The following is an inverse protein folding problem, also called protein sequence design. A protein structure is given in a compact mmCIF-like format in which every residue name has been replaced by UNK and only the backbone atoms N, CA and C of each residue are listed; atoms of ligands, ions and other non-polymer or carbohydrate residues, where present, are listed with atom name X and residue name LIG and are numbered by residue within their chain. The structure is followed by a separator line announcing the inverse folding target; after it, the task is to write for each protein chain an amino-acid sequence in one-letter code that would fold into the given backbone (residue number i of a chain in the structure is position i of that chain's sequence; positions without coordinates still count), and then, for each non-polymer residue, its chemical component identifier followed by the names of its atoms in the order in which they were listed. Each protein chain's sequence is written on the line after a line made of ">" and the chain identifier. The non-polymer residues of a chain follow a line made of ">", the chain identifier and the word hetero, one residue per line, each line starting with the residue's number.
data_IF_125658793266
#
_entry.id   IF_125658793266
#
_cell.length_a   1.000
_cell.length_b   1.000
_cell.length_c   1.000
_cell.angle_alpha   90.00
_cell.angle_beta   90.00
_cell.angle_gamma   90.00
#
_symmetry.space_group_name_H-M   'P 1'
#
loop_
_entity.id
_entity.type
_entity.pdbx_description
1 polymer ?
#
# COMPACT_ATOMS: atom_id res chain seq x y z
N UNK A 1 -16.06 0.91 36.61
CA UNK A 1 -16.91 0.23 35.06
C UNK A 1 -15.81 -0.86 34.49
N UNK A 2 -16.99 -1.56 34.34
CA UNK A 2 -16.13 -3.12 33.97
C UNK A 2 -16.27 -2.41 32.12
N UNK A 3 -14.81 -2.57 32.21
CA UNK A 3 -14.33 -2.57 30.54
C UNK A 3 -15.13 -3.96 29.97
N UNK A 4 -16.03 -3.87 29.02
CA UNK A 4 -16.18 -4.93 28.41
C UNK A 4 -15.09 -4.84 27.24
N UNK A 5 -13.83 -5.85 27.44
CA UNK A 5 -13.41 -6.35 25.71
C UNK A 5 -14.21 -6.86 25.24
N UNK A 6 -14.58 -5.83 23.71
CA UNK A 6 -14.83 -6.42 22.60
C UNK A 6 -14.65 -8.01 22.53
N UNK A 7 -16.13 -8.45 21.80
CA UNK A 7 -16.07 -10.33 21.75
C UNK A 7 -15.16 -10.62 20.60
N UNK A 8 -14.39 -11.25 20.34
CA UNK A 8 -13.11 -11.67 19.17
C UNK A 8 -14.71 -11.73 17.95
N UNK A 9 -14.40 -11.16 16.93
CA UNK A 9 -15.11 -11.16 15.41
C UNK A 9 -15.34 -12.78 15.42
N UNK A 10 -16.37 -12.87 15.09
CA UNK A 10 -16.55 -14.29 14.23
C UNK A 10 -15.56 -14.61 13.44
N UNK A 11 -15.62 -16.24 13.30
CA UNK A 11 -14.74 -16.55 12.37
C UNK A 11 -14.96 -16.72 10.82
N UNK A 12 -14.05 -16.44 9.55
CA UNK A 12 -14.83 -16.20 8.51
C UNK A 12 -15.29 -17.92 8.10
N UNK A 13 -16.38 -17.45 7.80
CA UNK A 13 -17.28 -18.65 7.13
C UNK A 13 -16.52 -19.51 6.03
N UNK A 14 -16.23 -20.67 6.13
CA UNK A 14 -15.30 -21.23 5.05
C UNK A 14 -16.47 -21.10 3.61
N UNK A 15 -17.50 -21.23 3.47
CA UNK A 15 -18.14 -21.13 2.51
C UNK A 15 -18.01 -19.91 1.47
N UNK A 16 -17.92 -19.21 1.95
CA UNK A 16 -17.16 -17.61 1.67
C UNK A 16 -16.47 -17.43 0.85
N UNK A 17 -16.20 -16.52 -0.32
CA UNK A 17 -15.35 -16.58 -1.09
C UNK A 17 -14.66 -17.64 -1.69
N UNK A 18 -15.23 -18.44 -2.61
CA UNK A 18 -15.07 -19.63 -3.04
C UNK A 18 -15.12 -19.75 -4.66
N UNK A 19 -15.71 -18.79 -4.77
CA UNK A 19 -16.22 -18.73 -6.36
C UNK A 19 -16.16 -17.21 -6.73
N UNK A 20 -15.88 -16.64 -8.10
CA UNK A 20 -15.29 -15.53 -8.01
C UNK A 20 -16.49 -14.82 -9.01
N UNK A 21 -17.51 -15.46 -8.70
CA UNK A 21 -18.82 -15.66 -9.65
C UNK A 21 -19.69 -15.15 -8.84
N UNK A 22 -20.48 -16.11 -7.88
CA UNK A 22 -21.09 -16.24 -7.06
C UNK A 22 -20.72 -16.03 -5.56
N UNK A 23 -21.41 -15.43 -4.63
CA UNK A 23 -21.61 -15.74 -2.95
C UNK A 23 -21.88 -16.75 -2.64
N UNK A 24 -21.62 -17.22 -1.20
CA UNK A 24 -21.71 -18.71 -0.33
C UNK A 24 -23.33 -18.44 -0.66
N UNK A 25 -24.41 -17.26 -1.03
CA UNK A 25 -25.83 -17.47 -1.48
C UNK A 25 -26.60 -17.74 -2.30
N UNK A 26 -25.40 -17.70 -3.13
CA UNK A 26 -25.50 -17.95 -5.12
C UNK A 26 -26.40 -16.50 -5.86
N UNK A 27 -25.50 -15.49 -4.87
CA UNK A 27 -25.98 -14.18 -5.69
C UNK A 27 -24.80 -13.92 -6.59
N UNK A 28 -25.32 -12.96 -7.64
CA UNK A 28 -24.12 -12.66 -8.60
C UNK A 28 -22.66 -11.79 -7.89
N UNK A 29 -21.55 -12.18 -7.90
CA UNK A 29 -20.33 -11.08 -6.98
C UNK A 29 -20.39 -10.65 -7.61
N UNK A 30 -20.06 -8.77 -7.36
CA UNK A 30 -19.61 -7.79 -7.58
C UNK A 30 -18.28 -8.13 -8.53
N UNK A 31 -17.89 -7.60 -9.57
CA UNK A 31 -16.89 -7.26 -9.97
C UNK A 31 -16.08 -5.91 -10.58
N UNK A 32 -14.96 -5.78 -10.45
CA UNK A 32 -14.33 -3.85 -10.71
C UNK A 32 -14.27 -3.60 -11.85
N UNK A 33 -14.31 -3.16 -13.15
CA UNK A 33 -13.98 -2.71 -14.32
C UNK A 33 -12.66 -1.94 -14.23
N UNK A 34 -11.25 -1.86 -14.76
CA UNK A 34 -10.70 -0.94 -15.15
C UNK A 34 -11.16 0.67 -15.71
N UNK A 35 -11.40 1.33 -15.19
CA UNK A 35 -12.01 2.47 -15.46
C UNK A 35 -10.55 3.26 -16.56
N UNK A 36 -9.40 2.98 -16.46
CA UNK A 36 -7.97 3.33 -16.80
C UNK A 36 -6.96 3.43 -15.87
N UNK A 37 -6.19 3.13 -15.89
CA UNK A 37 -4.55 2.94 -14.79
C UNK A 37 -4.30 4.52 -14.32
N UNK A 38 -4.72 4.60 -13.03
CA UNK A 38 -4.20 6.11 -12.78
C UNK A 38 -2.63 6.02 -12.05
N UNK A 39 -2.45 4.93 -11.31
CA UNK A 39 -1.45 4.40 -10.39
C UNK A 39 -1.38 2.81 -10.28
N UNK A 40 0.12 2.88 -11.11
CA UNK A 40 0.88 2.01 -11.03
C UNK A 40 1.77 1.63 -9.90
N UNK A 41 1.69 0.15 -9.08
CA UNK A 41 2.43 -0.20 -7.98
C UNK A 41 3.56 -0.90 -9.09
N UNK A 42 4.58 -0.86 -7.69
CA UNK A 42 5.78 -2.19 -7.96
C UNK A 42 6.24 -2.38 -6.92
N UNK A 43 5.52 -3.89 -6.88
CA UNK A 43 6.70 -4.68 -5.26
C UNK A 43 8.35 -4.75 -5.77
N UNK A 44 8.79 -3.77 -4.93
CA UNK A 44 10.44 -4.44 -5.18
C UNK A 44 11.16 -5.50 -4.39
N UNK A 45 9.86 -6.56 -4.31
CA UNK A 45 10.59 -7.28 -3.34
C UNK A 45 10.08 -7.98 -2.18
N UNK A 46 10.14 -9.06 -1.43
CA UNK A 46 9.10 -9.42 0.15
C UNK A 46 10.25 -9.23 1.05
N UNK A 47 11.72 -8.90 0.77
CA UNK A 47 13.13 -8.80 1.88
C UNK A 47 12.86 -7.43 2.51
N UNK A 48 13.02 -7.69 4.02
CA UNK A 48 12.52 -6.83 4.72
C UNK A 48 13.58 -6.93 6.01
N UNK A 49 14.05 -5.51 6.08
CA UNK A 49 15.12 -5.62 7.39
C UNK A 49 14.04 -5.59 8.93
N UNK A 50 12.84 -5.33 8.60
CA UNK A 50 12.17 -6.29 10.08
C UNK A 50 10.99 -6.84 9.49
N UNK A 51 10.35 -8.08 10.66
CA UNK A 51 9.21 -8.59 10.63
C UNK A 51 7.90 -7.90 11.40
N UNK A 52 7.08 -7.52 10.91
CA UNK A 52 5.83 -6.87 11.34
C UNK A 52 4.58 -7.85 11.53
N UNK A 53 4.24 -7.78 13.04
CA UNK A 53 3.46 -8.87 13.07
C UNK A 53 2.12 -9.09 12.58
N UNK A 54 1.36 -8.17 11.60
CA UNK A 54 0.57 -8.16 10.68
C UNK A 54 0.94 -7.30 9.27
N UNK A 55 1.81 -7.64 8.99
CA UNK A 55 2.64 -7.42 7.80
C UNK A 55 1.60 -8.47 6.74
N UNK A 56 1.39 -7.96 5.63
CA UNK A 56 -0.21 -8.39 4.41
C UNK A 56 0.78 -8.75 3.42
N UNK A 57 1.82 -8.70 3.31
CA UNK A 57 2.98 -8.72 2.47
C UNK A 57 3.81 -9.98 2.93
N UNK A 58 3.62 -10.37 4.35
CA UNK A 58 4.25 -11.59 5.09
C UNK A 58 5.58 -11.15 5.12
N UNK A 59 6.58 -9.79 4.66
CA UNK A 59 7.56 -9.25 4.59
C UNK A 59 8.43 -10.27 5.66
N UNK A 60 9.70 -10.28 5.42
CA UNK A 60 10.55 -10.43 6.54
C UNK A 60 12.16 -10.30 6.03
N UNK A 61 13.28 -10.49 7.01
CA UNK A 61 14.61 -10.74 6.54
C UNK A 61 15.06 -12.45 6.02
N UNK A 62 13.86 -12.99 5.58
CA UNK A 62 14.13 -14.32 4.85
C UNK A 62 12.51 -14.90 4.21
N UNK A 63 12.12 -13.87 3.60
CA UNK A 63 11.15 -14.12 2.82
C UNK A 63 11.14 -13.48 1.74
N UNK A 64 11.79 -14.45 0.72
CA UNK A 64 11.87 -13.71 -0.72
C UNK A 64 10.79 -14.71 -1.54
N UNK A 65 9.84 -14.94 -1.70
CA UNK A 65 8.46 -15.29 -2.28
C UNK A 65 8.68 -14.28 -3.81
N UNK A 66 8.80 -13.09 -3.40
CA UNK A 66 8.86 -12.22 -4.52
C UNK A 66 10.28 -11.53 -4.73
N UNK A 67 10.93 -11.47 -5.91
CA UNK A 67 12.44 -11.15 -5.51
C UNK A 67 12.11 -9.77 -6.68
N UNK A 68 13.77 -9.10 -6.34
CA UNK A 68 13.87 -7.60 -6.32
C UNK A 68 13.51 -7.47 -8.17
N UNK A 69 12.45 -6.38 -8.35
CA UNK A 69 12.49 -5.92 -9.76
C UNK A 69 13.50 -5.06 -10.27
N UNK A 70 13.93 -4.85 -11.44
CA UNK A 70 15.17 -4.45 -12.02
C UNK A 70 14.19 -3.73 -12.19
N UNK A 71 15.51 -2.07 -12.70
CA UNK A 71 14.96 -0.92 -13.13
C UNK A 71 14.29 -1.02 -14.49
N UNK A 72 14.96 -2.24 -15.53
CA UNK A 72 14.85 -1.68 -16.48
C UNK A 72 13.23 -2.74 -16.72
N UNK A 73 12.80 -3.80 -15.91
CA UNK A 73 11.69 -4.08 -15.82
C UNK A 73 10.58 -3.13 -15.49
N UNK A 74 10.79 -2.26 -14.34
CA UNK A 74 9.79 -0.98 -14.35
C UNK A 74 9.55 0.04 -15.11
N UNK A 75 10.88 0.52 -15.59
CA UNK A 75 10.95 1.19 -16.99
C UNK A 75 9.99 0.28 -18.58
N UNK A 76 10.34 -0.82 -18.57
CA UNK A 76 8.93 -1.43 -19.43
C UNK A 76 7.96 -1.63 -19.48
N UNK A 77 7.42 -1.38 -18.26
CA UNK A 77 5.39 -1.68 -17.55
C UNK A 77 5.51 -0.22 -17.90
N UNK A 78 6.03 1.11 -17.69
CA UNK A 78 5.92 2.62 -17.36
C UNK A 78 6.13 2.71 -19.01
N UNK A 79 6.69 2.09 -20.18
CA UNK A 79 6.86 2.51 -21.97
C UNK A 79 5.51 2.01 -22.32
N UNK A 80 5.21 0.72 -21.65
CA UNK A 80 3.72 0.02 -22.38
C UNK A 80 2.54 0.66 -21.93
N UNK A 81 2.68 1.53 -20.64
CA UNK A 81 1.59 2.34 -20.17
C UNK A 81 1.41 3.72 -21.15
N UNK A 82 2.62 4.23 -20.86
CA UNK A 82 3.12 4.96 -21.77
C UNK A 82 2.22 4.90 -23.47
N UNK A 83 3.08 3.90 -24.07
CA UNK A 83 2.48 4.01 -25.50
C UNK A 83 1.21 2.88 -25.48
N UNK A 84 0.22 2.62 -24.48
CA UNK A 84 -1.17 2.76 -24.38
C UNK A 84 -2.08 3.84 -24.26
N UNK A 85 -1.18 4.79 -23.79
CA UNK A 85 -1.73 6.60 -23.33
C UNK A 85 -2.56 6.43 -21.97
N UNK A 86 -2.29 5.16 -21.22
CA UNK A 86 -2.96 5.29 -20.04
C UNK A 86 -3.16 6.81 -18.92
N UNK A 87 -4.01 6.77 -18.08
CA UNK A 87 -3.89 8.17 -17.66
C UNK A 87 -3.11 7.92 -16.79
N UNK A 88 -2.22 7.18 -16.47
CA UNK A 88 -1.48 7.66 -15.46
C UNK A 88 -0.53 8.75 -14.75
N UNK A 89 -0.39 8.58 -13.42
CA UNK A 89 -0.05 10.10 -12.71
C UNK A 89 0.81 9.05 -11.88
N UNK A 90 0.51 8.35 -10.79
CA UNK A 90 1.19 7.66 -9.98
C UNK A 90 1.78 6.30 -9.63
N UNK A 91 3.01 6.41 -9.38
CA UNK A 91 3.84 5.38 -9.24
C UNK A 91 4.42 4.91 -8.21
N UNK A 92 3.72 3.62 -7.86
CA UNK A 92 4.10 3.64 -6.35
C UNK A 92 5.39 2.27 -6.32
N UNK A 93 5.71 2.19 -5.32
CA UNK A 93 7.07 1.42 -5.04
C UNK A 93 6.61 1.05 -3.26
N UNK A 94 6.45 -0.25 -2.90
CA UNK A 94 5.87 -1.32 -2.10
C UNK A 94 6.75 -2.82 -2.05
N UNK A 95 6.73 -3.26 -1.26
CA UNK A 95 7.27 -4.54 -1.04
C UNK A 95 8.00 -4.77 0.36
N UNK A 96 8.78 -5.40 0.94
CA UNK A 96 9.27 -5.57 2.18
C UNK A 96 9.75 -4.33 2.47
N UNK A 97 10.96 -4.02 2.74
CA UNK A 97 11.74 -2.36 2.53
C UNK A 97 12.08 -1.99 1.03
N UNK A 98 11.10 -1.41 0.21
CA UNK A 98 11.96 -1.11 -1.25
C UNK A 98 13.18 -0.21 -1.17
N UNK A 99 13.81 0.41 -0.01
CA UNK A 99 14.84 0.82 0.06
C UNK A 99 16.07 -0.33 0.23
N UNK A 100 15.87 -1.68 0.44
CA UNK A 100 16.85 -2.75 0.28
C UNK A 100 17.05 -3.22 -1.33
N UNK A 101 15.83 -2.63 -2.39
CA UNK A 101 16.30 -3.26 -3.50
C UNK A 101 17.55 -1.86 -3.79
N UNK A 102 18.35 -2.36 -4.61
CA UNK A 102 19.84 -1.32 -4.84
C UNK A 102 19.22 -0.79 -6.23
N UNK A 103 18.33 -0.68 -7.24
CA UNK A 103 18.12 -0.27 -7.97
C UNK A 103 16.63 0.74 -8.09
N UNK A 104 16.32 0.48 -6.82
CA UNK A 104 14.90 1.65 -6.39
C UNK A 104 15.60 3.10 -6.89
N UNK A 105 16.43 3.67 -6.36
CA UNK A 105 17.16 5.15 -6.54
C UNK A 105 17.45 5.15 -8.53
N UNK A 106 17.41 4.15 -8.96
CA UNK A 106 17.65 4.52 -10.75
C UNK A 106 16.13 4.14 -11.19
N UNK A 107 15.16 3.12 -10.79
CA UNK A 107 13.53 3.06 -10.97
C UNK A 107 13.13 5.01 -10.65
N UNK A 108 13.52 5.53 -9.46
CA UNK A 108 12.82 6.54 -9.16
C UNK A 108 13.40 7.91 -9.91
N UNK A 109 14.82 7.47 -10.57
CA UNK A 109 15.36 8.55 -11.32
C UNK A 109 14.47 8.32 -12.43
N UNK A 110 14.40 7.36 -13.29
CA UNK A 110 13.54 7.12 -14.77
C UNK A 110 12.08 7.77 -14.62
N UNK A 111 11.23 7.33 -13.51
CA UNK A 111 9.98 7.94 -12.96
C UNK A 111 9.69 9.65 -12.81
N UNK A 112 11.11 10.08 -12.42
CA UNK A 112 11.42 11.59 -11.96
C UNK A 112 11.92 11.95 -13.37
N UNK A 113 12.04 11.75 -14.54
CA UNK A 113 12.70 11.82 -15.70
C UNK A 113 11.46 11.95 -16.72
N UNK A 114 10.57 11.39 -16.19
CA UNK A 114 9.07 11.02 -17.82
C UNK A 114 8.30 12.44 -16.88
N UNK A 115 7.54 12.84 -18.25
CA UNK A 115 6.58 13.57 -17.92
C UNK A 115 6.14 13.54 -16.50
N UNK A 116 5.73 15.18 -16.62
CA UNK A 116 5.56 15.83 -15.53
C UNK A 116 4.27 15.47 -14.65
N UNK A 117 3.28 15.20 -14.75
CA UNK A 117 2.34 14.67 -14.21
C UNK A 117 2.98 13.56 -13.48
N UNK A 118 3.41 12.65 -13.90
CA UNK A 118 4.37 11.43 -12.66
C UNK A 118 4.62 11.62 -11.64
N UNK A 119 4.44 11.65 -10.25
CA UNK A 119 4.80 11.38 -9.11
C UNK A 119 5.15 10.35 -8.98
N UNK A 120 5.98 9.67 -7.75
CA UNK A 120 6.35 8.60 -7.42
C UNK A 120 5.96 9.03 -6.07
N UNK A 121 5.71 7.57 -5.33
CA UNK A 121 5.68 7.05 -4.00
C UNK A 121 6.24 6.02 -3.57
N UNK A 122 6.95 6.09 -2.50
CA UNK A 122 7.38 4.84 -2.07
C UNK A 122 6.54 4.42 -0.48
N UNK A 123 6.28 3.35 -0.46
CA UNK A 123 6.22 3.01 1.10
C UNK A 123 7.25 2.63 1.72
N UNK A 124 7.79 2.89 2.91
CA UNK A 124 9.01 2.69 3.44
C UNK A 124 8.39 3.10 4.99
N UNK A 125 9.45 1.54 5.67
CA UNK A 125 9.80 2.08 7.35
C UNK A 125 10.72 3.03 7.69
N UNK A 126 11.29 3.58 6.65
CA UNK A 126 12.24 4.63 7.34
C UNK A 126 13.53 4.78 7.73
N UNK A 127 13.99 2.97 8.25
CA UNK A 127 14.96 2.88 9.24
C UNK A 127 16.61 2.54 7.99
N UNK A 128 17.23 2.33 8.59
CA UNK A 128 18.68 1.47 8.09
C UNK A 128 18.61 1.72 6.64
N UNK A 129 17.81 1.08 5.84
CA UNK A 129 18.16 0.59 4.42
C UNK A 129 17.46 2.18 3.81
N UNK A 130 16.72 2.84 4.37
CA UNK A 130 16.87 4.18 3.37
C UNK A 130 17.73 5.38 4.38
N UNK A 131 18.06 5.33 5.08
CA UNK A 131 19.79 6.09 5.76
C UNK A 131 21.28 5.36 4.72
N UNK A 132 21.15 4.28 4.43
CA UNK A 132 22.17 4.03 3.47
C UNK A 132 21.81 4.46 2.19
N UNK A 133 20.65 4.86 1.86
CA UNK A 133 20.56 5.27 0.20
C UNK A 133 20.40 6.67 0.31
N UNK A 134 20.73 7.63 1.67
CA UNK A 134 20.32 8.81 1.67
C UNK A 134 21.26 10.04 0.70
N UNK A 135 22.42 9.65 0.39
CA UNK A 135 22.78 10.62 -0.43
C UNK A 135 22.55 10.35 -2.25
N UNK A 136 21.86 9.22 -2.27
CA UNK A 136 21.13 8.59 -4.16
C UNK A 136 20.00 9.34 -3.81
N UNK A 137 19.53 9.58 -2.68
CA UNK A 137 17.87 10.68 -2.00
C UNK A 137 18.56 12.08 -2.65
N UNK A 138 19.08 12.58 -1.77
CA UNK A 138 19.92 14.27 -1.94
C UNK A 138 20.05 13.95 -3.16
N UNK A 139 20.67 13.63 -3.94
CA UNK A 139 21.28 13.37 -5.24
C UNK A 139 19.80 13.47 -6.22
N UNK A 140 18.72 13.20 -5.72
CA UNK A 140 17.43 13.25 -6.39
C UNK A 140 17.10 13.96 -6.29
N UNK A 141 16.83 14.71 -5.20
CA UNK A 141 16.49 16.04 -4.46
C UNK A 141 17.15 16.89 -5.28
N UNK A 142 18.12 17.22 -5.13
CA UNK A 142 18.85 17.89 -6.23
C UNK A 142 19.02 18.24 -7.40
N UNK A 143 18.39 17.20 -8.11
CA UNK A 143 18.37 16.83 -9.63
C UNK A 143 16.27 17.27 -9.90
N UNK A 144 15.71 16.87 -9.12
CA UNK A 144 14.07 16.77 -9.87
C UNK A 144 13.50 17.73 -8.47
N UNK A 145 13.71 18.14 -7.68
CA UNK A 145 13.09 18.88 -6.82
C UNK A 145 12.32 18.15 -5.67
N UNK A 146 11.55 17.79 -5.04
CA UNK A 146 10.77 16.75 -3.99
C UNK A 146 9.48 16.99 -4.35
N UNK A 147 8.55 17.67 -4.92
CA UNK A 147 7.17 17.82 -5.36
C UNK A 147 6.09 16.83 -5.62
N UNK A 148 7.44 15.95 -6.34
CA UNK A 148 7.05 14.52 -6.92
C UNK A 148 7.34 13.72 -6.74
N UNK A 149 8.37 13.57 -5.88
CA UNK A 149 8.73 12.33 -4.81
C UNK A 149 8.35 12.32 -3.21
N UNK A 150 7.10 11.24 -3.38
CA UNK A 150 6.21 11.36 -2.17
C UNK A 150 6.91 9.96 -1.29
N UNK A 151 7.43 10.15 -0.39
CA UNK A 151 8.54 9.46 1.20
C UNK A 151 7.02 8.91 2.65
N UNK A 152 6.43 7.91 1.85
CA UNK A 152 4.98 7.70 2.84
C UNK A 152 5.85 6.58 3.63
N UNK A 153 6.01 7.03 5.37
CA UNK A 153 6.47 6.56 6.21
C UNK A 153 5.34 5.75 6.94
N UNK A 154 6.07 4.39 7.13
CA UNK A 154 5.21 3.58 8.24
C UNK A 154 5.48 4.03 9.47
N UNK A 155 4.32 4.40 10.03
CA UNK A 155 4.15 4.99 11.65
C UNK A 155 3.18 4.75 12.16
N UNK A 156 2.44 3.23 12.81
CA UNK A 156 1.27 2.81 13.09
C UNK A 156 1.00 3.36 14.09
N UNK A 157 1.25 3.77 15.14
CA UNK A 157 0.98 4.84 15.97
C UNK A 157 1.60 5.78 16.75
N UNK A 158 1.01 6.85 17.10
CA UNK A 158 1.93 8.27 17.56
C UNK A 158 2.95 8.00 19.15
N UNK A 159 2.28 6.56 19.37
CA UNK A 159 2.82 6.23 20.93
C UNK A 159 3.89 4.72 20.39
N UNK A 160 5.12 5.12 21.22
CA UNK A 160 6.30 3.85 20.81
C UNK A 160 5.59 2.66 20.87
N UNK A 161 4.88 2.32 22.03
CA UNK A 161 4.29 1.07 23.14
C UNK A 161 3.32 0.47 21.73
N UNK A 162 2.54 1.41 21.03
CA UNK A 162 1.57 0.57 20.24
C UNK A 162 2.63 -0.06 18.95
N UNK A 163 3.20 1.10 18.53
CA UNK A 163 3.97 0.85 17.28
C UNK A 163 4.84 -0.41 17.12
N UNK A 164 5.70 -0.25 18.54
CA UNK A 164 6.82 -1.79 18.56
C UNK A 164 5.67 -2.73 18.71
N UNK A 165 4.74 -2.90 19.32
CA UNK A 165 4.39 -4.24 19.81
C UNK A 165 3.92 -4.71 17.91
N UNK A 166 3.72 -3.72 16.89
CA UNK A 166 3.62 -4.31 15.46
C UNK A 166 4.73 -4.71 15.01
N UNK A 167 5.52 -3.68 15.07
CA UNK A 167 7.05 -3.67 14.30
C UNK A 167 8.02 -4.14 14.80
N UNK A 168 8.27 -4.16 15.73
CA UNK A 168 9.12 -4.74 16.92
C UNK A 168 9.50 -3.71 17.78
N UNK A 169 10.29 -3.98 19.11
CA UNK A 169 11.21 -3.23 20.09
C UNK A 169 12.12 -2.02 19.53
N UNK A 170 11.79 -0.71 19.85
CA UNK A 170 12.96 0.26 19.42
C UNK A 170 12.70 0.17 17.81
N UNK A 171 11.39 -0.24 16.99
CA UNK A 171 11.07 0.16 15.79
C UNK A 171 10.55 1.85 15.27
N UNK A 172 9.82 2.39 16.30
CA UNK A 172 9.36 3.37 16.80
C UNK A 172 10.45 4.82 16.74
N UNK A 173 11.56 4.72 17.45
CA UNK A 173 12.41 5.86 17.55
C UNK A 173 13.08 5.67 16.17
N UNK A 174 13.63 4.44 15.61
CA UNK A 174 14.17 4.01 14.22
C UNK A 174 13.63 4.92 12.89
N UNK A 175 11.93 4.70 12.81
CA UNK A 175 11.32 5.28 11.79
C UNK A 175 11.46 6.64 12.06
N UNK A 176 11.52 6.95 12.86
CA UNK A 176 10.72 8.18 13.51
C UNK A 176 12.05 9.22 12.88
N UNK A 177 13.36 8.99 14.02
CA UNK A 177 14.42 8.82 13.03
C UNK A 177 14.67 9.48 11.85
N UNK A 178 14.30 8.76 10.61
CA UNK A 178 13.79 8.67 9.77
C UNK A 178 13.03 9.73 9.06
N UNK A 179 11.86 9.78 9.58
CA UNK A 179 11.08 10.74 8.92
C UNK A 179 11.51 12.23 9.20
N UNK A 180 11.95 12.12 10.30
CA UNK A 180 12.59 13.66 10.87
C UNK A 180 13.47 13.94 9.90
N UNK A 181 14.80 13.04 9.52
CA UNK A 181 15.78 13.44 8.71
C UNK A 181 15.27 13.78 7.29
N UNK A 182 14.09 13.02 6.51
CA UNK A 182 13.16 13.16 5.61
C UNK A 182 12.72 14.82 6.20
N UNK A 183 12.25 14.75 6.21
CA UNK A 183 11.44 16.37 6.71
C UNK A 183 12.44 17.35 6.92
N UNK A 184 13.78 17.19 7.17
CA UNK A 184 14.73 18.60 7.70
C UNK A 184 15.39 18.58 6.28
N UNK A 185 15.37 17.56 5.45
CA UNK A 185 16.27 17.39 3.85
C UNK A 185 15.34 17.98 3.41
N UNK A 186 14.11 18.40 3.22
CA UNK A 186 12.78 18.75 2.64
C UNK A 186 11.92 18.53 1.52
N UNK A 187 12.12 16.78 2.06
CA UNK A 187 11.15 15.84 1.28
C UNK A 187 9.81 15.66 1.37
N UNK A 188 9.25 15.79 0.46
CA UNK A 188 7.67 15.51 0.80
C UNK A 188 7.33 14.39 1.76
N UNK A 189 7.35 14.25 2.63
CA UNK A 189 6.21 13.34 3.35
C UNK A 189 4.96 12.79 3.80
N UNK A 190 4.94 11.72 3.46
CA UNK A 190 3.50 11.26 4.66
C UNK A 190 3.65 10.38 5.21
N UNK A 191 2.73 10.01 5.84
CA UNK A 191 2.73 9.20 7.41
C UNK A 191 1.38 8.01 6.65
N UNK A 192 1.86 6.75 6.82
CA UNK A 192 0.56 5.55 7.00
C UNK A 192 0.55 4.99 8.14
N UNK A 193 -0.52 5.38 9.04
CA UNK A 193 -0.62 4.73 10.44
C UNK A 193 -1.56 3.51 9.89
N UNK A 194 -2.43 3.10 11.59
CA UNK A 194 -3.28 1.96 11.70
C UNK A 194 -4.33 2.41 12.49
N UNK A 195 -5.92 2.51 12.05
CA UNK A 195 -7.12 3.21 12.80
C UNK A 195 -7.65 2.61 13.90
N UNK A 196 -7.20 1.12 14.09
CA UNK A 196 -7.14 -0.02 14.86
C UNK A 196 -6.32 -0.23 16.11
N UNK A 197 -5.65 0.64 16.40
CA UNK A 197 -4.99 0.53 17.94
C UNK A 197 -5.39 1.27 18.93
N UNK A 198 -5.53 0.00 20.05
CA UNK A 198 -5.81 0.70 21.23
C UNK A 198 -7.14 1.44 21.92
N UNK A 199 -8.33 1.01 21.15
CA UNK A 199 -9.78 1.06 20.77
C UNK A 199 -10.01 2.89 20.65
N UNK A 200 -8.98 3.38 20.22
CA UNK A 200 -8.86 4.88 19.80
C UNK A 200 -9.49 5.09 19.07
N UNK A 201 -10.14 6.17 18.93
CA UNK A 201 -11.35 7.26 17.63
C UNK A 201 -10.41 7.50 16.49
N UNK A 202 -11.15 7.48 15.50
CA UNK A 202 -9.98 8.32 14.53
C UNK A 202 -9.28 9.73 15.00
N UNK A 203 -10.36 10.83 15.49
CA UNK A 203 -10.03 11.96 15.97
C UNK A 203 -8.76 11.91 16.85
N UNK A 204 -9.04 11.16 18.11
CA UNK A 204 -7.74 11.04 18.78
C UNK A 204 -6.42 10.62 18.32
N UNK A 205 -6.39 9.58 17.50
CA UNK A 205 -5.19 9.26 16.61
C UNK A 205 -5.17 10.26 16.02
N UNK A 206 -5.73 11.12 15.40
CA UNK A 206 -5.10 12.25 14.28
C UNK A 206 -5.01 13.53 15.09
N UNK A 207 -5.10 13.44 16.70
CA UNK A 207 -4.49 14.52 17.57
C UNK A 207 -3.50 14.05 17.80
N UNK A 208 -3.09 12.82 18.17
CA UNK A 208 -1.96 12.53 18.80
C UNK A 208 -0.79 12.55 17.59
N UNK A 209 -1.67 12.23 16.87
CA UNK A 209 0.26 12.30 15.18
C UNK A 209 0.02 13.81 15.26
N UNK A 210 -0.81 14.90 15.61
CA UNK A 210 -0.32 16.70 15.18
C UNK A 210 0.52 16.81 16.39
N UNK A 211 -0.08 16.29 17.32
CA UNK A 211 0.96 17.15 18.22
C UNK A 211 2.39 16.16 18.12
N UNK A 212 2.77 14.64 17.45
CA UNK A 212 3.95 14.28 17.66
C UNK A 212 4.68 14.78 16.31
N UNK A 213 3.94 15.46 15.38
CA UNK A 213 4.48 15.89 14.20
C UNK A 213 4.91 17.75 14.65
N UNK A 214 4.24 18.03 15.51
CA UNK A 214 4.50 19.98 15.86
C UNK A 214 5.79 19.20 16.53
N UNK A 215 6.18 18.56 17.66
CA UNK A 215 6.94 18.39 18.37
C UNK A 215 8.72 18.07 17.94
N UNK A 216 8.34 17.61 16.57
CA UNK A 216 9.40 16.92 15.99
C UNK A 216 9.58 18.02 14.23
N UNK A 217 8.50 18.80 14.38
CA UNK A 217 8.65 19.98 13.11
C UNK A 217 8.88 18.95 11.89
N UNK A 218 7.62 17.98 12.04
CA UNK A 218 7.35 17.43 10.65
C UNK A 218 6.10 18.28 9.84
N UNK A 219 6.48 18.59 9.14
CA UNK A 219 5.25 19.00 8.27
C UNK A 219 4.22 18.22 7.51
N UNK A 220 3.60 17.82 8.40
CA UNK A 220 2.27 17.44 8.20
C UNK A 220 1.20 17.37 8.95
N UNK A 221 0.07 17.69 7.86
CA UNK A 221 -1.10 18.34 8.41
C UNK A 221 -2.12 17.19 8.59
N UNK A 222 -1.96 16.59 10.18
CA UNK A 222 -2.52 15.94 9.98
C UNK A 222 -4.25 15.04 10.52
N UNK A 223 -5.08 16.10 9.69
CA UNK A 223 -6.54 16.60 9.48
C UNK A 223 -6.29 16.20 7.54
N UNK A 224 -5.59 16.07 7.08
CA UNK A 224 -5.54 15.58 5.62
C UNK A 224 -5.49 14.44 5.30
N UNK A 225 -6.20 13.50 5.34
CA UNK A 225 -6.32 12.22 5.07
C UNK A 225 -5.60 11.32 3.85
N UNK A 226 -4.48 12.06 2.85
CA UNK A 226 -3.73 11.97 2.29
C UNK A 226 -2.08 12.10 2.34
N UNK A 227 -2.22 12.83 3.80
CA UNK A 227 -0.96 13.09 4.27
C UNK A 227 -0.97 12.24 5.42
N UNK A 228 -2.03 12.33 6.23
CA UNK A 228 -1.68 11.25 7.19
C UNK A 228 -3.12 9.75 6.78
N UNK A 229 -2.29 9.02 6.46
CA UNK A 229 -3.32 8.24 6.22
C UNK A 229 -3.52 6.72 7.57
N UNK A 230 -4.65 6.87 7.70
CA UNK A 230 -5.18 6.09 8.71
C UNK A 230 -5.68 4.24 8.08
N UNK A 231 -5.14 3.40 8.33
CA UNK A 231 -5.44 2.39 7.44
C UNK A 231 -6.46 1.51 8.70
N UNK A 232 -7.38 0.72 8.10
CA UNK A 232 -8.10 -0.06 8.58
C UNK A 232 -7.85 -1.22 8.98
N UNK A 233 -8.08 -2.33 10.10
CA UNK A 233 -7.65 -3.63 10.77
C UNK A 233 -7.51 -4.47 9.03
N UNK A 234 -7.12 -5.00 8.82
CA UNK A 234 -6.77 -6.37 7.75
C UNK A 234 -6.84 -7.84 8.29
N UNK A 235 -7.73 -7.94 9.24
CA UNK A 235 -8.00 -9.80 9.69
C UNK A 235 -8.69 -10.03 8.14
N UNK A 236 -7.83 -10.71 7.68
CA UNK A 236 -9.19 -12.25 6.62
C UNK A 236 -9.56 -13.23 7.38
N UNK A 237 -8.91 -13.40 8.29
CA UNK A 237 -9.98 -14.59 9.11
C UNK A 237 -10.97 -14.13 9.98
N UNK A 238 -11.50 -12.80 9.99
CA UNK A 238 -12.49 -12.91 10.78
C UNK A 238 -13.74 -12.24 9.58
N UNK A 239 -15.00 -12.90 9.97
CA UNK A 239 -16.17 -13.29 9.27
C UNK A 239 -16.64 -11.28 8.51
N UNK A 240 -16.80 -11.54 7.38
CA UNK A 240 -16.93 -10.31 6.82
C UNK A 240 -18.00 -10.85 5.49
N UNK A 241 -19.05 -9.18 5.34
CA UNK A 241 -19.91 -10.00 4.41
C UNK A 241 -19.46 -10.26 2.64
N UNK A 242 -19.82 -11.01 1.95
CA UNK A 242 -19.34 -11.02 0.41
C UNK A 242 -20.07 -10.09 -0.15
N UNK A 243 -19.29 -9.18 -1.05
CA UNK A 243 -20.27 -8.27 -1.68
C UNK A 243 -20.85 -8.85 -2.99
N UNK A 244 -21.83 -8.27 -3.34
CA UNK A 244 -22.55 -8.66 -4.60
C UNK A 244 -22.64 -7.10 -5.12
N UNK A 245 -23.37 -7.34 -6.33
CA UNK A 245 -23.54 -6.35 -7.45
C UNK A 245 -25.16 -5.01 -6.95
N UNK A 246 -26.07 -6.08 -5.89
CA UNK A 246 -27.02 -5.12 -5.25
C UNK A 246 -26.05 -4.19 -3.87
N UNK A 247 -24.76 -4.71 -3.93
CA UNK A 247 -24.57 -4.06 -2.91
C UNK A 247 -24.12 -2.76 -2.98
N UNK A 248 -23.50 -1.89 -4.12
CA UNK A 248 -23.30 -0.93 -4.72
C UNK A 248 -24.60 -0.21 -3.98
N UNK A 249 -25.49 -0.36 -4.57
CA UNK A 249 -27.21 0.74 -4.06
C UNK A 249 -27.57 0.85 -2.77
N UNK A 250 -27.15 -0.58 -2.12
CA UNK A 250 -27.55 -0.36 -0.42
C UNK A 250 -26.23 0.66 0.13
N UNK A 251 -25.06 0.47 -0.21
CA UNK A 251 -24.37 1.46 0.68
C UNK A 251 -23.67 2.45 -0.25
N UNK A 252 -24.93 3.15 -1.65
CA UNK A 252 -24.07 4.30 -1.73
C UNK A 252 -22.60 4.29 -2.36
N UNK A 253 -22.51 3.35 -2.97
CA UNK A 253 -20.95 3.59 -3.17
C UNK A 253 -20.97 3.43 -4.52
N UNK A 254 -19.77 3.48 -5.43
CA UNK A 254 -19.40 3.64 -6.76
C UNK A 254 -18.30 2.50 -7.39
N UNK A 255 -18.56 1.29 -8.09
CA UNK A 255 -17.49 0.46 -8.50
C UNK A 255 -16.11 0.75 -8.43
N UNK A 256 -16.32 2.42 -9.20
CA UNK A 256 -15.28 3.39 -9.49
C UNK A 256 -14.54 3.67 -8.23
N UNK A 257 -14.99 3.32 -7.16
CA UNK A 257 -14.11 4.26 -5.80
C UNK A 257 -13.38 3.24 -5.16
N UNK A 258 -13.69 1.91 -5.17
CA UNK A 258 -12.77 1.32 -4.84
C UNK A 258 -11.18 1.03 -5.78
N UNK A 259 -10.07 0.42 -4.90
CA UNK A 259 -8.84 0.88 -5.77
C UNK A 259 -8.54 -0.15 -7.64
N UNK A 260 -8.99 -1.75 -6.78
CA UNK A 260 -8.71 -2.26 -8.41
C UNK A 260 -9.33 -1.48 -9.62
N UNK A 261 -9.97 -0.46 -9.53
CA UNK A 261 -10.58 0.22 -10.66
C UNK A 261 -9.76 1.09 -11.73
N UNK A 262 -8.66 1.56 -10.97
CA UNK A 262 -7.76 2.46 -11.25
C UNK A 262 -6.34 2.00 -11.10
N UNK A 263 -6.68 1.20 -10.77
CA UNK A 263 -4.38 0.56 -9.96
C UNK A 263 -4.71 -0.66 -10.38
N UNK A 264 -2.96 -1.01 -10.28
CA UNK A 264 -3.15 -2.68 -10.44
C UNK A 264 -0.85 -2.59 -9.92
N UNK A 265 -0.57 -3.61 -9.49
CA UNK A 265 0.60 -3.72 -9.16
C UNK A 265 1.67 -5.17 -10.19
N UNK A 266 2.81 -4.40 -10.15
CA UNK A 266 3.81 -5.52 -10.89
C UNK A 266 4.37 -6.17 -9.87
N UNK A 267 4.26 -7.31 -9.89
CA UNK A 267 5.43 -8.83 -8.96
C UNK A 267 6.01 -9.61 -9.90
N UNK A 268 7.44 -10.00 -9.24
CA UNK A 268 8.12 -10.85 -9.93
C UNK A 268 8.15 -11.88 -8.61
N UNK A 269 7.85 -13.17 -9.25
CA UNK A 269 8.03 -14.44 -8.36
C UNK A 269 9.08 -14.80 -8.41
N UNK A 270 9.91 -15.41 -7.39
CA UNK A 270 10.87 -16.34 -7.04
C UNK A 270 10.52 -17.41 -7.99
N UNK A 271 11.89 -17.38 -9.28
CA UNK A 271 12.03 -18.14 -9.97
C UNK A 271 11.22 -18.19 -11.55
N UNK A 272 10.38 -16.89 -11.26
CA UNK A 272 10.18 -16.47 -12.48
C UNK A 272 10.87 -15.97 -13.71
N UNK A 273 10.94 -15.81 -15.22
CA UNK A 273 11.69 -15.31 -15.73
C UNK A 273 11.39 -13.93 -15.89
N UNK A 274 10.15 -13.82 -15.94
CA UNK A 274 9.21 -12.27 -15.98
C UNK A 274 8.66 -11.58 -14.96
N UNK A 275 8.44 -10.23 -14.68
CA UNK A 275 7.27 -9.96 -13.64
C UNK A 275 6.04 -10.48 -14.22
N UNK A 276 4.62 -10.17 -13.32
CA UNK A 276 3.57 -10.34 -13.85
C UNK A 276 2.96 -9.34 -12.96
N UNK A 277 1.25 -9.15 -13.68
CA UNK A 277 0.59 -7.79 -12.96
C UNK A 277 -0.70 -8.89 -12.49
N UNK A 278 -0.34 -7.88 -11.23
CA UNK A 278 -1.79 -8.57 -9.98
C UNK A 278 -2.76 -7.56 -9.61
N UNK A 279 -3.94 -7.97 -9.52
CA UNK A 279 -5.00 -6.81 -9.41
C UNK A 279 -5.00 -5.96 -8.20
N UNK A 280 -4.27 -6.13 -7.06
CA UNK A 280 -4.01 -4.98 -6.38
C UNK A 280 -2.58 -5.26 -5.24
N UNK A 281 -2.89 -4.32 -4.42
CA UNK A 281 -1.38 -4.07 -3.63
C UNK A 281 -1.36 -5.32 -2.33
N UNK A 282 -2.73 -5.59 -1.82
CA UNK A 282 -3.49 -6.93 -0.75
C UNK A 282 -3.39 -8.06 -0.91
N UNK A 283 -3.28 -8.41 -2.26
CA UNK A 283 -3.14 -9.60 -2.06
C UNK A 283 -2.06 -10.50 -3.82
N UNK A 284 -0.68 -9.74 -3.46
CA UNK A 284 0.31 -10.26 -4.20
C UNK A 284 0.68 -11.91 -4.64
N UNK A 285 0.04 -12.52 -3.59
CA UNK A 285 0.02 -14.07 -3.74
C UNK A 285 -1.20 -15.07 -3.96
N UNK A 286 -2.22 -14.64 -4.10
CA UNK A 286 -3.12 -15.39 -4.68
C UNK A 286 -3.23 -15.47 -5.84
N UNK A 287 -3.45 -16.19 -6.50
CA UNK A 287 -3.36 -16.87 -7.92
C UNK A 287 -4.58 -16.09 -8.74
N UNK A 288 -5.84 -16.42 -8.05
CA UNK A 288 -6.77 -16.06 -9.07
C UNK A 288 -7.07 -14.13 -9.05
N UNK A 289 -6.13 -13.39 -8.59
CA UNK A 289 -5.51 -11.87 -8.52
C UNK A 289 -4.32 -11.75 -9.56
N UNK A 290 -4.03 -12.46 -9.88
CA UNK A 290 -2.99 -12.60 -10.95
C UNK A 290 -3.87 -12.47 -12.40
N UNK A 291 -3.41 -11.42 -13.05
CA UNK A 291 -3.66 -10.94 -14.55
C UNK A 291 -2.99 -11.17 -15.91
N UNK A 292 -2.03 -11.39 -15.52
CA UNK A 292 -1.69 -11.59 -16.74
C UNK A 292 0.32 -10.77 -16.73
N UNK A 293 0.93 -11.18 -17.54
CA UNK A 293 2.61 -10.91 -17.61
C UNK A 293 2.38 -9.10 -18.40
N UNK A 294 1.16 -8.47 -19.08
CA UNK A 294 0.99 -7.41 -19.46
C UNK A 294 0.16 -6.32 -19.05
N UNK A 295 0.17 -4.90 -19.21
CA UNK A 295 -1.01 -4.04 -18.60
C UNK A 295 -2.44 -4.53 -19.64
N UNK A 296 -2.23 -4.63 -20.75
CA UNK A 296 -3.76 -4.79 -21.53
C UNK A 296 -3.94 -5.99 -21.03
N UNK A 297 -3.53 -7.33 -20.77
CA UNK A 297 -3.56 -8.48 -20.05
C UNK A 297 -4.49 -7.94 -18.81
N UNK A 298 -3.99 -7.00 -18.40
CA UNK A 298 -4.10 -7.21 -17.04
C UNK A 298 -5.79 -5.81 -16.98
N UNK A 299 -6.22 -5.41 -17.81
CA UNK A 299 -7.57 -4.59 -18.28
C UNK A 299 -8.80 -5.40 -17.59
N UNK A 300 -8.76 -6.51 -17.60
CA UNK A 300 -9.85 -7.36 -17.30
C UNK A 300 -10.60 -7.01 -15.87
N UNK A 301 -12.39 -7.19 -15.70
CA UNK A 301 -12.62 -6.94 -14.57
C UNK A 301 -11.99 -7.81 -13.34
N UNK A 302 -12.20 -7.37 -12.04
CA UNK A 302 -11.54 -7.98 -10.93
C UNK A 302 -12.90 -8.45 -9.87
N UNK A 303 -13.10 -9.50 -9.61
CA UNK A 303 -14.04 -10.24 -9.17
C UNK A 303 -13.95 -9.91 -7.74
N UNK A 304 -14.73 -9.58 -6.75
CA UNK A 304 -14.36 -9.50 -5.26
C UNK A 304 -14.40 -10.21 -4.32
N UNK A 305 -13.38 -11.01 -4.34
CA UNK A 305 -13.72 -12.35 -4.07
C UNK A 305 -12.57 -12.90 -2.72
N UNK A 306 -12.45 -11.53 -1.89
CA UNK A 306 -11.22 -11.79 -1.01
C UNK A 306 -11.92 -10.84 0.67
N UNK A 307 -11.13 -12.13 1.43
CA UNK A 307 -12.31 -10.57 2.37
C UNK A 307 -11.81 -9.53 2.39
N UNK A 308 -10.60 -9.12 2.20
CA UNK A 308 -10.03 -7.65 2.21
C UNK A 308 -10.67 -6.75 1.21
N UNK A 309 -11.43 -7.46 -0.21
CA UNK A 309 -12.35 -6.61 -0.89
C UNK A 309 -12.98 -6.32 0.04
N UNK A 310 -14.08 -6.48 0.61
CA UNK A 310 -14.90 -6.69 1.11
C UNK A 310 -14.72 -5.10 2.42
N UNK A 311 -13.52 -5.58 3.51
CA UNK A 311 -13.34 -5.08 4.63
C UNK A 311 -12.63 -3.87 4.44
N UNK A 312 -11.53 -3.65 3.71
CA UNK A 312 -10.54 -3.01 3.04
C UNK A 312 -11.02 -1.71 2.21
N UNK A 313 -11.39 -2.29 1.66
CA UNK A 313 -11.91 -1.83 -0.10
C UNK A 313 -13.18 -1.19 0.11
N UNK A 314 -14.38 -2.11 0.18
CA UNK A 314 -15.82 -1.97 -0.19
C UNK A 314 -16.28 -1.15 1.23
N UNK A 315 -16.30 -1.50 2.55
CA UNK A 315 -16.75 -1.09 3.79
C UNK A 315 -16.04 -0.25 4.27
N UNK A 316 -14.41 -0.38 4.62
CA UNK A 316 -13.37 0.13 5.29
C UNK A 316 -13.01 1.50 4.45
N UNK A 317 -13.36 2.10 3.03
CA UNK A 317 -13.06 2.75 2.70
C UNK A 317 -11.75 3.15 2.19
N UNK A 318 -10.97 2.11 2.65
CA UNK A 318 -9.06 1.66 2.51
C UNK A 318 -9.06 2.36 1.02
N UNK A 319 -7.69 2.79 0.77
CA UNK A 319 -7.17 2.80 -0.74
C UNK A 319 -5.58 3.14 -0.41
N UNK A 320 -4.44 2.66 -1.32
CA UNK A 320 -3.01 2.80 -1.07
C UNK A 320 -3.03 4.15 -1.39
N UNK A 321 -3.65 4.46 -2.67
CA UNK A 321 -3.55 5.69 -3.68
C UNK A 321 -4.75 6.79 -3.35
N UNK A 322 -4.71 7.77 -3.65
CA UNK A 322 -5.40 8.85 -3.63
C UNK A 322 -4.93 9.70 -4.70
#
# INVERSE_FOLDING_TARGET
>A
MSSRHPSPAPRLDPAKFRDPRVTARGEPRAAVALGGLRTLWFNTGTLCNITCRSCYIESSPTNDALVYLTAAEVAGYLDEAEAAGEPLVEIGFTGGEPFMNRDLPAMLADVLARPARYRAIVLTNAMAPLRQKARALLDLRDRFGTDRLILRVSLDHYEAAHHDLERGEGSFAKALDGLVWLAREGFTVHVAGRAAFGGEDESTLRAGFAELFARHMIPIDAADPVALMLFPEMDAGADVPEITEACWGILGKRPDSVMCASSRMVVKRKGADRPVVVACTLLPYDPQFELGATLAEASRPVPLNHPHCARFCVLGGGACSR
#
